data_IF_584759321219
#
_entry.id   IF_584759321219
#
_cell.length_a   1.000
_cell.length_b   1.000
_cell.length_c   1.000
_cell.angle_alpha   90.00
_cell.angle_beta   90.00
_cell.angle_gamma   90.00
#
_symmetry.space_group_name_H-M   'P 1'
#
loop_
_entity.id
_entity.type
_entity.pdbx_description
1 polymer ?
#
# COMPACT_ATOMS: atom_id res chain seq x y z
N UNK A 1 7.28 -5.71 -4.39
CA UNK A 1 5.96 -6.81 -4.82
C UNK A 1 6.45 -6.77 -6.49
N UNK A 2 6.08 -7.84 -7.44
CA UNK A 2 5.69 -7.72 -9.43
C UNK A 2 4.70 -7.50 -9.13
N UNK A 3 4.81 -7.59 -10.63
CA UNK A 3 3.66 -6.77 -11.43
C UNK A 3 2.67 -8.48 -11.20
N UNK A 4 2.72 -9.21 -11.23
CA UNK A 4 2.42 -10.25 -11.30
C UNK A 4 1.61 -10.64 -9.66
N UNK A 5 1.98 -10.41 -9.23
CA UNK A 5 1.33 -10.54 -7.70
C UNK A 5 0.04 -9.55 -7.60
N UNK A 6 -0.49 -9.05 -8.64
CA UNK A 6 -2.00 -8.27 -8.86
C UNK A 6 -2.50 -8.64 -10.10
N UNK A 7 -3.19 -9.68 -9.83
CA UNK A 7 -4.46 -10.34 -10.29
C UNK A 7 -5.74 -10.58 -10.35
N UNK A 8 -6.92 -10.29 -10.75
CA UNK A 8 -8.22 -10.17 -10.51
C UNK A 8 -8.68 -9.33 -9.42
N UNK A 9 -8.20 -8.46 -9.76
CA UNK A 9 -8.48 -7.44 -8.48
C UNK A 9 -7.99 -7.81 -6.94
N UNK A 10 -7.11 -8.75 -6.84
CA UNK A 10 -6.06 -9.04 -5.76
C UNK A 10 -4.53 -8.48 -6.05
N UNK A 11 -4.05 -8.38 -4.66
CA UNK A 11 -2.64 -7.71 -4.69
C UNK A 11 -2.70 -9.53 -3.46
N UNK A 12 -1.60 -10.24 -4.19
CA UNK A 12 -1.12 -11.39 -2.91
C UNK A 12 0.15 -11.18 -2.74
N UNK A 13 0.18 -11.31 -1.47
CA UNK A 13 1.74 -11.11 -0.72
C UNK A 13 2.72 -12.62 -0.61
N UNK A 14 2.92 -12.78 -0.90
CA UNK A 14 3.94 -14.91 -1.12
C UNK A 14 4.41 -14.17 0.52
N UNK A 15 4.36 -15.39 1.15
CA UNK A 15 5.26 -15.91 2.11
C UNK A 15 6.58 -15.44 2.12
N UNK A 16 6.98 -15.76 1.15
CA UNK A 16 8.90 -15.48 1.24
C UNK A 16 8.72 -13.84 1.25
N UNK A 17 7.95 -13.34 0.91
CA UNK A 17 8.28 -11.14 1.15
C UNK A 17 7.25 -10.97 2.51
N UNK A 18 7.26 -11.60 3.16
CA UNK A 18 6.14 -11.41 4.51
C UNK A 18 7.02 -11.46 5.73
N UNK A 19 6.88 -11.32 6.72
CA UNK A 19 7.62 -11.51 7.82
C UNK A 19 6.70 -12.66 9.12
N UNK A 20 5.62 -12.93 8.23
CA UNK A 20 5.36 -14.29 8.98
C UNK A 20 5.47 -15.68 8.68
N UNK A 21 6.43 -15.45 7.18
CA UNK A 21 6.10 -16.48 6.22
C UNK A 21 4.73 -17.69 5.11
N UNK A 22 3.62 -16.66 5.74
CA UNK A 22 2.55 -16.59 5.18
C UNK A 22 1.96 -15.95 4.14
N UNK A 23 1.95 -16.39 3.01
CA UNK A 23 0.97 -15.65 2.09
C UNK A 23 -0.62 -15.55 2.17
N UNK A 24 -0.69 -14.16 1.48
CA UNK A 24 -1.58 -12.58 2.20
C UNK A 24 -1.99 -12.70 1.00
N UNK A 25 -3.53 -12.40 0.91
CA UNK A 25 -4.45 -11.89 -0.40
C UNK A 25 -5.05 -10.56 0.18
N UNK A 26 -5.56 -9.63 -0.76
CA UNK A 26 -5.83 -8.62 -0.31
C UNK A 26 -6.24 -7.83 -1.54
N UNK A 27 -7.80 -7.48 -1.36
CA UNK A 27 -8.59 -7.10 -1.81
C UNK A 27 -8.51 -5.36 -2.60
N UNK A 28 -8.22 -4.99 -4.00
CA UNK A 28 -7.32 -4.04 -4.69
C UNK A 28 -9.19 -2.95 -4.67
N UNK A 29 -9.16 -1.88 -3.94
CA UNK A 29 -9.77 -0.95 -3.71
C UNK A 29 -10.06 -0.48 -5.17
N UNK A 30 -11.53 0.04 -5.79
CA UNK A 30 -11.37 0.57 -7.20
C UNK A 30 -10.73 1.80 -7.35
N UNK A 31 -10.24 2.75 -6.56
CA UNK A 31 -9.20 3.76 -6.86
C UNK A 31 -7.67 3.13 -7.06
N UNK A 32 -7.24 2.80 -6.26
CA UNK A 32 -6.01 1.67 -6.14
C UNK A 32 -5.68 0.79 -7.34
N UNK A 33 -7.16 0.39 -8.34
CA UNK A 33 -6.90 -0.26 -9.70
C UNK A 33 -6.50 0.37 -10.47
N UNK A 34 -7.21 1.99 -10.70
CA UNK A 34 -7.33 3.12 -11.05
C UNK A 34 -5.89 3.28 -10.95
N UNK A 35 -5.07 3.48 -9.71
CA UNK A 35 -3.66 4.02 -9.84
C UNK A 35 -2.77 3.09 -10.19
N UNK A 36 -3.00 1.72 -10.30
CA UNK A 36 -1.80 0.93 -10.96
C UNK A 36 -2.44 0.77 -12.23
N UNK A 37 -3.28 0.40 -12.72
CA UNK A 37 -3.49 0.86 -13.83
C UNK A 37 -2.81 1.91 -15.09
N UNK A 38 -2.96 3.63 -14.41
CA UNK A 38 -2.19 4.46 -14.89
C UNK A 38 -1.01 4.28 -14.75
N UNK A 39 -0.08 3.68 -13.77
CA UNK A 39 0.98 3.79 -13.25
C UNK A 39 1.64 2.43 -14.58
N UNK A 40 0.88 1.52 -14.72
CA UNK A 40 1.35 0.59 -15.59
C UNK A 40 1.66 1.15 -17.00
N UNK A 41 1.11 2.23 -17.29
CA UNK A 41 0.75 2.45 -18.68
C UNK A 41 1.79 3.41 -18.59
N UNK A 42 2.22 4.13 -17.63
CA UNK A 42 3.45 4.98 -17.35
C UNK A 42 4.53 4.40 -17.01
N UNK A 43 4.58 3.36 -16.96
CA UNK A 43 5.80 2.53 -16.19
C UNK A 43 7.40 2.76 -16.58
N UNK A 44 7.41 2.43 -18.09
CA UNK A 44 8.53 2.23 -18.99
C UNK A 44 9.01 3.33 -18.88
N UNK A 45 8.60 4.36 -19.31
CA UNK A 45 9.35 5.50 -19.54
C UNK A 45 9.27 6.66 -18.48
N UNK A 46 8.94 6.21 -17.41
CA UNK A 46 8.85 6.82 -15.98
C UNK A 46 10.71 7.05 -15.33
N UNK A 47 10.99 8.36 -15.72
CA UNK A 47 12.05 8.49 -15.35
C UNK A 47 12.87 8.67 -13.82
N UNK A 48 13.73 7.31 -13.21
CA UNK A 48 14.49 7.61 -12.46
C UNK A 48 15.73 8.20 -11.83
N UNK A 49 16.19 9.14 -11.51
CA UNK A 49 17.29 9.88 -11.81
C UNK A 49 17.35 10.25 -13.15
N UNK A 50 17.02 10.51 -13.88
CA UNK A 50 16.98 10.76 -15.18
C UNK A 50 16.77 9.90 -16.43
N UNK A 51 17.01 8.74 -15.98
CA UNK A 51 16.95 7.70 -16.66
C UNK A 51 15.19 6.99 -16.73
N UNK A 52 14.92 6.60 -18.04
CA UNK A 52 13.64 5.93 -17.98
C UNK A 52 13.79 4.14 -17.37
N UNK A 53 12.65 4.11 -17.10
CA UNK A 53 12.61 2.33 -16.37
C UNK A 53 12.87 1.40 -17.73
N UNK A 54 12.97 1.64 -18.54
CA UNK A 54 13.05 1.02 -19.55
C UNK A 54 14.29 0.52 -20.11
N UNK A 55 15.07 1.68 -20.01
CA UNK A 55 16.50 1.18 -20.01
C UNK A 55 17.56 0.34 -18.63
N UNK A 56 16.63 0.66 -17.74
CA UNK A 56 16.90 -0.60 -16.67
C UNK A 56 16.18 -2.16 -16.47
N UNK A 57 15.73 -2.25 -16.86
CA UNK A 57 15.08 -3.57 -17.23
C UNK A 57 15.11 -3.81 -18.76
N UNK A 58 15.75 -3.53 -19.67
CA UNK A 58 15.89 -4.16 -21.00
C UNK A 58 14.62 -4.56 -21.84
N UNK A 59 13.32 -3.48 -21.34
CA UNK A 59 12.45 -3.32 -22.50
C UNK A 59 12.35 -2.28 -23.25
N UNK A 60 11.30 -2.54 -24.53
CA UNK A 60 11.31 -1.14 -25.75
C UNK A 60 10.46 -0.16 -24.49
N UNK A 61 10.83 0.80 -24.67
CA UNK A 61 10.05 2.07 -24.29
C UNK A 61 8.34 2.14 -24.80
N UNK A 62 7.54 2.30 -23.96
CA UNK A 62 6.36 1.93 -24.20
C UNK A 62 5.87 0.68 -23.53
N UNK A 63 6.37 -0.37 -23.27
CA UNK A 63 6.44 -1.67 -23.06
C UNK A 63 5.61 -1.56 -21.92
N UNK A 64 4.29 -2.34 -21.66
CA UNK A 64 4.18 -2.59 -20.81
C UNK A 64 4.77 -3.45 -19.85
N UNK A 65 4.84 -3.44 -18.07
CA UNK A 65 5.98 -4.52 -17.75
C UNK A 65 5.20 -5.87 -17.54
N UNK A 66 6.15 -6.59 -17.51
CA UNK A 66 5.52 -8.18 -17.16
C UNK A 66 5.35 -8.59 -15.98
N UNK A 67 4.91 -9.80 -15.69
CA UNK A 67 4.54 -10.45 -14.57
C UNK A 67 5.80 -10.28 -13.42
N UNK A 68 6.94 -10.52 -13.88
CA UNK A 68 8.23 -10.24 -13.05
C UNK A 68 8.92 -9.45 -12.89
N UNK A 69 8.51 -8.49 -13.39
CA UNK A 69 9.10 -6.58 -13.26
C UNK A 69 8.53 -6.51 -11.60
N UNK A 70 9.20 -5.27 -10.68
CA UNK A 70 8.91 -4.81 -10.23
C UNK A 70 8.02 -3.85 -9.69
N UNK A 71 7.37 -3.74 -9.06
CA UNK A 71 6.16 -2.75 -9.04
C UNK A 71 6.77 -0.97 -9.25
N UNK A 72 7.60 -1.38 -8.53
CA UNK A 72 8.24 -0.42 -8.12
C UNK A 72 9.90 -0.23 -7.87
N UNK A 73 10.51 0.03 -9.24
CA UNK A 73 11.66 -0.38 -9.49
C UNK A 73 12.60 0.23 -8.73
N UNK A 74 13.90 -0.06 -8.42
CA UNK A 74 15.47 0.76 -7.88
C UNK A 74 15.78 1.56 -9.09
N UNK A 75 16.91 1.88 -8.73
CA UNK A 75 17.97 2.33 -9.34
C UNK A 75 19.28 1.52 -10.08
N UNK A 76 18.95 0.53 -9.67
CA UNK A 76 20.00 -0.65 -9.90
C UNK A 76 19.11 -1.32 -10.72
N UNK A 77 19.89 -2.13 -11.84
CA UNK A 77 18.93 -3.45 -13.19
C UNK A 77 18.85 -4.21 -11.91
N UNK A 78 17.29 -4.67 -12.90
CA UNK A 78 16.48 -5.62 -11.56
C UNK A 78 15.61 -5.46 -10.62
N UNK A 79 16.62 -4.29 -9.80
CA UNK A 79 16.08 -4.40 -8.67
C UNK A 79 15.00 -3.57 -8.19
N UNK A 80 14.54 -3.29 -6.64
CA UNK A 80 13.32 -2.96 -6.35
C UNK A 80 13.82 -1.53 -5.54
N UNK A 81 12.78 -0.77 -5.75
CA UNK A 81 12.53 0.31 -4.78
C UNK A 81 13.07 0.30 -3.71
N UNK A 82 13.96 0.73 -2.65
CA UNK A 82 14.31 0.62 -0.90
C UNK A 82 13.50 1.27 -0.43
N UNK A 83 13.21 0.65 0.97
CA UNK A 83 12.53 1.41 1.71
C UNK A 83 12.73 2.92 1.98
N UNK A 84 13.99 3.59 2.12
CA UNK A 84 14.36 4.57 2.28
C UNK A 84 13.90 5.42 1.31
N UNK A 85 14.17 5.38 0.12
CA UNK A 85 13.49 5.81 -0.83
C UNK A 85 12.39 6.65 -1.05
N UNK A 86 11.20 5.30 -0.82
CA UNK A 86 9.78 5.52 -0.77
C UNK A 86 10.13 6.49 0.42
N UNK A 87 10.28 6.10 1.94
CA UNK A 87 10.03 7.37 2.48
C UNK A 87 10.76 8.39 2.38
N UNK A 88 11.69 8.96 1.74
CA UNK A 88 12.30 10.45 1.10
C UNK A 88 10.93 10.84 0.03
N UNK A 89 10.18 10.07 -0.67
CA UNK A 89 9.29 10.59 -1.35
C UNK A 89 8.08 10.59 -0.86
N UNK A 90 7.25 10.22 -0.08
CA UNK A 90 6.57 10.16 0.81
C UNK A 90 6.63 11.24 2.12
N UNK A 91 7.96 11.91 2.78
CA UNK A 91 8.41 13.23 3.31
C UNK A 91 8.10 14.22 2.35
N UNK A 92 8.89 14.07 1.42
CA UNK A 92 8.64 15.25 0.03
C UNK A 92 7.34 15.43 -0.20
N UNK A 93 6.60 14.69 -0.24
CA UNK A 93 4.86 14.87 -0.92
C UNK A 93 4.04 15.23 0.32
N UNK A 94 4.74 15.10 1.05
CA UNK A 94 3.51 15.15 2.41
C UNK A 94 4.01 16.87 2.88
N UNK A 95 5.33 17.41 2.97
CA UNK A 95 5.98 18.46 2.41
C UNK A 95 5.31 19.68 1.91
N UNK A 96 5.25 19.28 0.69
CA UNK A 96 4.82 19.50 -0.69
C UNK A 96 2.98 20.17 -0.64
N UNK A 97 2.69 18.99 0.52
CA UNK A 97 1.05 19.40 0.42
C UNK A 97 0.60 19.67 1.60
N UNK A 98 1.77 20.57 2.78
CA UNK A 98 1.86 20.95 3.84
C UNK A 98 1.36 20.19 4.89
N UNK A 99 1.18 19.07 4.78
CA UNK A 99 0.69 17.57 6.06
C UNK A 99 1.55 17.70 6.56
N UNK A 100 1.68 18.15 8.09
CA UNK A 100 2.73 17.94 9.17
C UNK A 100 1.83 16.55 10.08
N UNK A 101 3.36 15.96 9.92
CA UNK A 101 3.37 15.15 11.55
C UNK A 101 2.62 13.43 10.93
N UNK A 102 2.06 13.54 9.59
CA UNK A 102 2.10 12.43 9.19
C UNK A 102 3.46 11.26 8.64
N UNK A 103 2.83 10.38 8.48
CA UNK A 103 4.07 9.02 8.37
C UNK A 103 3.44 7.92 7.71
N UNK A 104 4.18 6.56 7.18
CA UNK A 104 3.30 5.75 6.27
C UNK A 104 2.60 4.75 7.47
N UNK A 105 3.00 5.08 8.81
CA UNK A 105 1.83 4.79 9.71
C UNK A 105 0.53 5.51 9.89
N UNK A 106 0.87 6.93 9.78
CA UNK A 106 -0.18 7.32 10.64
C UNK A 106 -1.53 7.38 8.54
N UNK A 107 -1.12 6.93 7.63
CA UNK A 107 -2.03 6.15 6.58
C UNK A 107 -2.69 4.89 7.01
N UNK A 108 -1.35 3.97 7.15
CA UNK A 108 -2.04 2.80 8.17
C UNK A 108 -3.30 2.45 8.91
N UNK A 109 -2.53 4.15 10.08
CA UNK A 109 -3.21 4.42 11.41
C UNK A 109 -5.18 4.79 11.05
N UNK A 110 -5.40 5.86 9.89
CA UNK A 110 -6.14 6.57 9.23
C UNK A 110 -6.98 5.96 8.07
N UNK A 111 -6.33 5.09 7.87
CA UNK A 111 -7.28 3.58 6.55
C UNK A 111 -7.93 2.61 8.11
N UNK A 112 -7.43 1.95 9.11
CA UNK A 112 -7.60 1.40 10.10
C UNK A 112 -9.26 1.76 11.05
N UNK A 113 -8.75 2.69 11.04
CA UNK A 113 -9.96 4.31 11.89
C UNK A 113 -10.73 4.12 11.01
N UNK A 114 -11.07 4.49 10.21
CA UNK A 114 -12.05 4.64 8.79
C UNK A 114 -12.76 3.38 9.21
N UNK A 115 -11.87 2.70 8.70
CA UNK A 115 -12.59 0.68 8.55
C UNK A 115 -13.58 0.97 9.94
N UNK A 116 -13.08 1.25 11.30
CA UNK A 116 -13.85 1.11 12.56
C UNK A 116 -14.92 1.86 12.63
N UNK A 117 -15.09 3.49 11.92
CA UNK A 117 -16.12 4.02 11.90
C UNK A 117 -16.63 3.79 11.37
N UNK A 118 -16.60 3.34 9.87
CA UNK A 118 -17.40 2.98 9.20
C UNK A 118 -18.36 1.41 9.62
N UNK A 119 -18.41 0.87 10.88
CA UNK A 119 -18.93 -0.36 11.71
C UNK A 119 -18.37 -1.60 11.32
N UNK A 120 -16.97 -1.23 10.43
CA UNK A 120 -16.87 -2.65 10.04
C UNK A 120 -16.33 -3.39 11.18
N UNK A 121 -16.64 -4.97 11.37
CA UNK A 121 -16.06 -5.64 12.38
C UNK A 121 -15.05 -6.11 12.59
N UNK A 122 -14.54 -5.77 13.62
CA UNK A 122 -12.68 -6.04 14.10
C UNK A 122 -11.93 -7.34 13.10
N UNK A 123 -12.76 -8.33 13.26
CA UNK A 123 -12.17 -9.56 12.36
C UNK A 123 -11.84 -8.93 11.33
N UNK A 124 -12.54 -8.44 10.53
CA UNK A 124 -12.60 -8.01 8.76
C UNK A 124 -11.56 -7.10 9.04
N UNK A 125 -11.44 -6.61 9.87
CA UNK A 125 -10.03 -5.62 9.62
C UNK A 125 -8.69 -6.10 10.31
N UNK A 126 -8.93 -7.19 10.92
CA UNK A 126 -7.46 -7.90 11.04
C UNK A 126 -6.94 -8.60 9.88
N UNK A 127 -8.00 -9.03 8.86
CA UNK A 127 -7.65 -9.84 7.81
C UNK A 127 -7.53 -8.93 6.76
N UNK A 128 -7.66 -7.72 6.47
CA UNK A 128 -7.65 -6.65 5.39
C UNK A 128 -6.46 -5.95 5.81
N UNK A 129 -5.94 -5.90 7.07
CA UNK A 129 -4.64 -5.40 8.33
C UNK A 129 -3.57 -5.84 7.64
N UNK A 130 -3.84 -6.89 8.23
CA UNK A 130 -2.91 -8.32 8.61
C UNK A 130 -1.93 -8.56 10.25
N UNK A 131 -2.69 -7.62 10.90
CA UNK A 131 -3.02 -8.16 12.45
C UNK A 131 -2.89 -9.34 13.07
N UNK A 132 -2.51 -10.03 13.91
CA UNK A 132 -2.31 -11.13 14.31
C UNK A 132 -3.45 -11.22 15.70
N UNK A 133 -3.26 -10.34 16.43
CA UNK A 133 -4.41 -9.97 17.99
C UNK A 133 -4.55 -8.66 17.41
N UNK A 134 -5.83 -8.57 18.33
CA UNK A 134 -6.49 -7.79 18.62
C UNK A 134 -5.72 -6.47 19.13
N UNK A 135 -5.18 -6.94 20.58
CA UNK A 135 -4.51 -6.32 21.37
C UNK A 135 -3.85 -4.95 20.51
N UNK A 136 -3.09 -5.79 19.42
CA UNK A 136 -1.89 -4.94 18.51
C UNK A 136 -2.77 -4.24 17.62
N UNK A 137 -3.78 -4.47 16.86
CA UNK A 137 -4.75 -3.57 16.06
C UNK A 137 -5.93 -2.45 16.67
N UNK A 138 -5.90 -2.72 18.40
CA UNK A 138 -6.77 -1.99 19.28
C UNK A 138 -5.49 -0.35 19.42
N UNK A 139 -4.27 -0.72 19.60
CA UNK A 139 -3.49 0.40 19.56
C UNK A 139 -3.51 1.78 18.04
N UNK A 140 -4.12 0.91 17.39
CA UNK A 140 -4.74 1.77 16.25
C UNK A 140 -6.19 2.35 16.12
N UNK A 141 -6.76 1.92 16.76
CA UNK A 141 -8.11 2.05 16.80
C UNK A 141 -8.72 2.88 18.21
N UNK A 142 -9.10 4.39 17.61
CA UNK A 142 -9.59 5.73 19.17
C UNK A 142 -11.17 4.90 19.42
N UNK A 143 -11.51 5.62 20.34
CA UNK A 143 -12.87 5.45 20.30
C UNK A 143 -13.12 6.64 20.91
N UNK A 144 -13.96 7.69 20.00
CA UNK A 144 -14.46 8.78 20.53
C UNK A 144 -15.41 9.17 21.53
N UNK A 145 -15.68 9.90 21.96
CA UNK A 145 -16.56 10.29 22.39
C UNK A 145 -17.74 10.20 21.89
N UNK A 146 -17.98 10.34 20.83
CA UNK A 146 -19.27 10.19 20.30
C UNK A 146 -19.86 9.04 19.82
N UNK A 147 -18.39 8.07 19.77
CA UNK A 147 -18.69 6.48 19.10
C UNK A 147 -19.04 5.53 20.43
N UNK A 148 -18.87 6.38 21.99
CA UNK A 148 -19.32 5.35 23.13
C UNK A 148 -20.69 6.41 23.69
N UNK A 149 -20.93 7.37 22.87
CA UNK A 149 -22.59 7.66 23.20
C UNK A 149 -23.32 6.63 22.58
N UNK A 150 -22.66 7.01 21.18
CA UNK A 150 -23.83 5.94 20.16
C UNK A 150 -23.53 4.23 20.29
N UNK A 151 -22.72 3.75 21.01
CA UNK A 151 -22.78 2.59 21.66
C UNK A 151 -23.98 2.45 22.99
N UNK A 152 -23.79 3.38 23.86
CA UNK A 152 -24.81 3.01 25.21
C UNK A 152 -26.53 3.69 24.57
N UNK A 153 -26.49 4.46 23.67
CA UNK A 153 -27.92 4.19 22.95
C UNK A 153 -28.38 3.56 22.28
N UNK A 154 -27.65 2.21 21.77
CA UNK A 154 -27.86 1.01 20.64
C UNK A 154 -28.26 0.37 21.96
N UNK A 155 -28.48 0.20 23.01
CA UNK A 155 -28.86 -0.70 24.46
C UNK A 155 -30.22 -0.64 24.91
#
# INVERSE_FOLDING_TARGET
LRWGYIANGVVVFPGSITKSGKTREVDIHPLLSCALDQWRTEWSDYRLNGKPIHERVDIAPGALPGADHFLFPGLGFATHMKRQSYDRVLRRTLQELAIKGASSHSMRRSSLTKLADAGTPLRHIMEVSGHQSLDVLSRYLGCTPKQRRAAINAL
#
